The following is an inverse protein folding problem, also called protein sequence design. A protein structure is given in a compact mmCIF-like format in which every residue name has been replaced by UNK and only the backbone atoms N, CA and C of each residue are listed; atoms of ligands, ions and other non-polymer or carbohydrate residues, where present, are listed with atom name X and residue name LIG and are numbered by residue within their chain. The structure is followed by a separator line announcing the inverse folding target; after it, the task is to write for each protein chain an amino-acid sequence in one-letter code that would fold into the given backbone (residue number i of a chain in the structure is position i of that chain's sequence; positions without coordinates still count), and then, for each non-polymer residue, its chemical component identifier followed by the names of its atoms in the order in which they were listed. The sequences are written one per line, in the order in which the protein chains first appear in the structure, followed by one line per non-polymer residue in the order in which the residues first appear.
data_IF_463021061897
#
_entry.id   IF_463021061897
#
_cell.length_a   1.000
_cell.length_b   1.000
_cell.length_c   1.000
_cell.angle_alpha   90.00
_cell.angle_beta   90.00
_cell.angle_gamma   90.00
#
_symmetry.space_group_name_H-M   'P 1'
#
loop_
_entity.id
_entity.type
_entity.pdbx_description
1 polymer ?
#
# COMPACT_ATOMS: atom_id res chain seq x y z
N UNK A 1 -13.77 6.32 14.01
CA UNK A 1 -12.99 5.67 14.01
C UNK A 1 -12.34 4.68 12.67
N UNK A 2 -11.14 4.75 12.78
CA UNK A 2 -10.82 4.28 11.46
C UNK A 2 -10.71 2.27 11.72
N UNK A 3 -10.75 1.23 10.86
CA UNK A 3 -10.44 0.23 11.46
C UNK A 3 -9.03 -0.18 10.33
N UNK A 4 -8.00 -0.71 11.09
CA UNK A 4 -6.82 -1.14 10.62
C UNK A 4 -6.55 -2.92 10.52
N UNK A 5 -6.47 -2.72 9.30
CA UNK A 5 -6.55 -4.66 8.97
C UNK A 5 -5.60 -5.69 8.58
N UNK A 6 -4.89 -6.46 8.48
CA UNK A 6 -4.10 -7.19 7.52
C UNK A 6 -5.21 -8.65 7.50
N UNK A 7 -5.22 -8.59 6.04
CA UNK A 7 -6.19 -10.15 4.95
C UNK A 7 -4.94 -10.55 4.67
N UNK A 8 -5.43 -12.04 4.80
CA UNK A 8 -4.61 -12.99 4.47
C UNK A 8 -5.50 -13.53 3.09
N UNK A 9 -4.93 -12.99 2.05
CA UNK A 9 -5.51 -13.62 0.96
C UNK A 9 -5.64 -14.75 0.51
N UNK A 10 -4.71 -15.75 0.50
CA UNK A 10 -4.84 -17.38 0.61
C UNK A 10 -5.79 -17.82 1.45
N UNK A 11 -5.72 -17.34 2.50
CA UNK A 11 -6.70 -17.96 3.30
C UNK A 11 -8.64 -17.41 3.33
N UNK A 12 -8.30 -16.36 2.68
CA UNK A 12 -9.58 -15.33 2.87
C UNK A 12 -9.83 -14.64 4.27
N UNK A 13 -8.95 -14.37 5.07
CA UNK A 13 -9.38 -14.78 6.77
C UNK A 13 -8.67 -12.81 6.92
N UNK A 14 -9.22 -12.26 8.26
CA UNK A 14 -8.84 -11.16 8.55
C UNK A 14 -8.17 -11.51 9.52
N UNK A 15 -6.33 -11.74 9.42
CA UNK A 15 -5.44 -11.95 10.52
C UNK A 15 -4.91 -10.88 11.49
N UNK A 16 -5.76 -9.54 11.77
CA UNK A 16 -5.71 -8.35 12.28
C UNK A 16 -6.11 -7.21 12.25
N UNK A 17 -7.00 -7.05 13.49
CA UNK A 17 -7.53 -6.05 13.05
C UNK A 17 -7.69 -5.14 14.39
N UNK A 18 -7.64 -3.46 14.08
CA UNK A 18 -7.43 -3.13 15.14
C UNK A 18 -8.41 -1.84 15.08
N UNK A 19 -9.30 -0.92 15.89
CA UNK A 19 -9.91 0.30 15.90
C UNK A 19 -9.31 1.66 16.78
N UNK A 20 -9.02 2.95 15.38
CA UNK A 20 -8.09 3.79 15.77
C UNK A 20 -9.24 4.69 15.26
N UNK A 21 -8.78 6.26 16.40
CA UNK A 21 -8.64 7.55 16.38
C UNK A 21 -8.53 7.74 14.32
N UNK A 22 -10.00 8.35 14.23
CA UNK A 22 -10.26 8.73 12.70
C UNK A 22 -8.76 9.80 12.07
N UNK A 23 -8.22 10.41 13.22
CA UNK A 23 -7.01 11.59 13.01
C UNK A 23 -6.14 11.20 13.33
N UNK A 24 -5.34 9.95 13.30
CA UNK A 24 -4.26 9.32 13.68
C UNK A 24 -3.96 8.29 12.69
N UNK A 25 -2.59 8.90 11.88
CA UNK A 25 -2.45 8.68 10.37
C UNK A 25 -2.15 7.30 10.51
N UNK A 26 -2.45 6.50 9.28
CA UNK A 26 -1.97 5.13 8.38
C UNK A 26 -0.59 5.04 9.34
N UNK A 27 0.28 5.44 8.91
CA UNK A 27 1.68 5.04 8.86
C UNK A 27 2.23 5.16 10.28
N UNK A 28 1.71 5.31 11.43
CA UNK A 28 1.44 5.11 12.64
C UNK A 28 1.34 3.17 13.11
N UNK A 29 0.69 3.00 12.58
CA UNK A 29 0.35 1.37 12.70
C UNK A 29 0.87 0.42 11.89
N UNK A 30 1.80 1.11 11.07
CA UNK A 30 2.61 0.39 10.21
C UNK A 30 3.89 -0.72 11.47
N UNK A 31 4.24 -0.19 12.45
CA UNK A 31 5.07 -0.16 13.34
C UNK A 31 4.83 -1.79 14.10
N UNK A 32 3.30 -2.46 13.84
CA UNK A 32 2.58 -3.41 14.19
C UNK A 32 3.11 -4.49 12.98
N UNK A 33 3.27 -4.36 11.96
CA UNK A 33 3.43 -5.08 11.04
C UNK A 33 4.37 -6.24 10.97
N UNK A 34 5.43 -5.67 10.98
CA UNK A 34 6.61 -7.14 11.03
C UNK A 34 6.01 -8.46 11.98
N UNK A 35 5.38 -7.84 13.28
CA UNK A 35 4.87 -8.97 14.35
C UNK A 35 4.31 -9.27 14.14
N UNK A 36 3.12 -9.10 12.42
CA UNK A 36 1.76 -10.06 12.33
C UNK A 36 2.79 -10.99 11.16
N UNK A 37 3.70 -10.82 10.57
CA UNK A 37 3.97 -11.02 9.01
C UNK A 37 5.43 -12.12 9.35
N UNK A 38 4.96 -13.78 8.51
CA UNK A 38 6.02 -14.30 9.17
C UNK A 38 7.05 -13.93 8.08
N UNK A 39 8.30 -15.00 8.02
CA UNK A 39 9.72 -15.36 7.03
C UNK A 39 8.59 -15.84 5.60
N UNK A 40 9.30 -15.31 4.75
CA UNK A 40 8.88 -15.61 3.76
C UNK A 40 7.34 -15.15 2.91
N UNK A 41 6.56 -14.37 3.91
CA UNK A 41 5.39 -13.75 3.47
C UNK A 41 5.54 -12.57 2.54
N UNK A 42 4.41 -12.01 1.54
CA UNK A 42 4.68 -11.34 0.85
C UNK A 42 3.71 -9.83 1.69
N UNK A 43 3.80 -8.97 1.86
CA UNK A 43 2.93 -8.18 2.06
C UNK A 43 2.60 -7.37 1.04
N UNK A 44 1.15 -6.81 1.01
CA UNK A 44 0.79 -5.88 -0.21
C UNK A 44 1.01 -4.59 0.79
N UNK A 45 1.53 -3.44 0.45
CA UNK A 45 1.41 -2.21 1.73
C UNK A 45 0.35 -1.04 0.43
N UNK A 46 -0.22 -0.76 1.61
CA UNK A 46 -1.00 0.59 0.62
C UNK A 46 0.07 1.79 1.01
N UNK A 47 -0.43 2.47 -0.07
CA UNK A 47 0.94 4.27 0.03
C UNK A 47 0.65 4.65 1.39
N UNK A 48 -0.52 4.68 1.99
CA UNK A 48 -0.61 5.60 3.42
C UNK A 48 0.25 4.84 4.30
N UNK A 49 0.37 2.97 4.73
CA UNK A 49 1.33 2.72 5.33
C UNK A 49 2.60 2.39 4.77
N UNK A 50 3.12 3.84 4.12
CA UNK A 50 4.66 3.69 3.54
C UNK A 50 5.54 4.20 4.76
N UNK A 51 6.41 3.37 4.92
CA UNK A 51 7.14 3.69 6.36
C UNK A 51 8.76 2.44 6.00
N UNK A 52 10.08 3.55 5.85
CA UNK A 52 11.21 3.08 5.58
C UNK A 52 11.44 2.06 6.52
N UNK A 53 10.78 2.41 8.10
CA UNK A 53 11.56 1.51 8.93
C UNK A 53 11.08 0.52 9.09
N UNK A 54 9.38 0.30 8.73
CA UNK A 54 8.96 -0.97 8.73
C UNK A 54 8.97 -1.88 7.55
N UNK A 55 9.41 -1.37 6.76
CA UNK A 55 10.28 -2.08 5.33
C UNK A 55 11.23 -2.20 5.47
N UNK A 56 12.20 -1.99 6.41
CA UNK A 56 13.66 -2.37 6.66
C UNK A 56 13.17 -3.94 8.08
N UNK A 57 12.06 -3.58 8.94
CA UNK A 57 11.90 -4.54 9.81
C UNK A 57 11.36 -5.64 9.06
N UNK A 58 10.33 -5.52 7.90
CA UNK A 58 10.44 -6.74 7.31
C UNK A 58 11.44 -7.36 6.62
N UNK A 59 12.24 -6.61 6.03
CA UNK A 59 13.33 -7.26 5.34
C UNK A 59 14.44 -7.84 6.31
N UNK A 60 14.66 -7.67 7.32
CA UNK A 60 15.34 -7.92 8.54
C UNK A 60 14.88 -9.31 9.16
N UNK A 61 13.57 -9.25 9.01
CA UNK A 61 12.87 -10.65 9.31
C UNK A 61 12.56 -11.73 7.90
N UNK A 62 13.33 -11.45 7.06
CA UNK A 62 13.25 -12.09 5.64
C UNK A 62 11.70 -12.47 4.79
N UNK A 63 10.86 -11.33 5.21
CA UNK A 63 9.71 -11.53 4.77
C UNK A 63 9.67 -10.29 3.51
N UNK A 64 8.46 -10.68 2.65
CA UNK A 64 9.02 -9.69 1.39
C UNK A 64 7.44 -8.30 1.49
N UNK A 65 7.63 -7.20 0.66
CA UNK A 65 6.48 -6.48 0.66
C UNK A 65 6.62 -6.21 -0.87
N UNK A 66 5.38 -5.63 -1.17
CA UNK A 66 4.72 -4.48 -2.46
C UNK A 66 4.06 -3.64 -2.22
N UNK A 67 4.71 -1.97 -2.63
CA UNK A 67 4.31 -1.28 -2.57
C UNK A 67 4.22 -0.04 -3.50
N UNK A 68 3.50 1.13 -3.80
CA UNK A 68 3.82 2.05 -4.20
C UNK A 68 4.82 2.90 -3.29
N UNK A 69 5.47 3.56 -4.61
CA UNK A 69 6.88 4.67 -4.26
C UNK A 69 5.96 5.62 -3.07
N UNK A 70 6.30 6.02 -2.03
CA UNK A 70 6.18 7.65 -2.17
C UNK A 70 7.40 8.73 -2.32
N UNK A 71 6.79 9.54 -3.18
CA UNK A 71 7.26 10.14 -3.93
C UNK A 71 8.40 11.34 -3.53
N UNK A 72 8.01 11.27 -2.36
CA UNK A 72 9.19 12.38 -1.53
C UNK A 72 10.77 11.33 -0.77
N UNK A 73 10.56 10.46 -1.15
CA UNK A 73 11.25 9.24 -1.10
C UNK A 73 12.37 9.22 -1.49
N UNK A 74 14.27 9.98 -0.86
CA UNK A 74 15.05 9.54 -1.77
C UNK A 74 15.41 8.61 -2.07
N UNK A 75 16.01 8.21 -3.52
CA UNK A 75 16.16 6.96 -4.46
C UNK A 75 17.64 6.77 -4.58
N UNK A 76 17.95 5.75 -4.42
CA UNK A 76 19.49 5.46 -4.84
C UNK A 76 19.46 4.44 -6.10
N UNK A 77 20.72 3.97 -7.00
CA UNK A 77 20.83 3.73 -7.75
C UNK A 77 21.75 2.39 -7.02
N UNK A 78 21.10 1.27 -7.33
CA UNK A 78 21.37 0.29 -6.20
C UNK A 78 22.78 -0.68 -6.35
N UNK A 79 23.32 -0.19 -7.51
CA UNK A 79 24.76 -0.63 -8.67
C UNK A 79 25.38 0.48 -7.94
N UNK A 80 25.34 1.83 -7.72
CA UNK A 80 26.33 2.55 -7.57
C UNK A 80 26.30 3.52 -6.61
N UNK A 81 24.95 3.41 -6.10
CA UNK A 81 24.96 4.25 -4.70
C UNK A 81 24.45 5.57 -4.63
N UNK A 82 24.36 6.06 -5.77
CA UNK A 82 24.25 7.53 -6.22
C UNK A 82 22.62 7.99 -6.44
N UNK A 83 22.23 9.27 -6.09
CA UNK A 83 21.20 9.52 -5.81
C UNK A 83 20.21 9.53 -7.11
N UNK A 84 19.21 8.54 -7.37
CA UNK A 84 18.70 9.08 -8.73
C UNK A 84 17.42 9.71 -8.66
N UNK A 85 18.07 10.48 -10.17
CA UNK A 85 16.85 11.33 -10.57
C UNK A 85 15.69 10.53 -11.73
N UNK A 86 14.58 10.12 -10.53
CA UNK A 86 13.41 9.62 -11.28
C UNK A 86 12.83 10.14 -12.92
N UNK A 87 13.00 11.57 -12.85
CA UNK A 87 12.57 12.04 -14.33
C UNK A 87 13.22 12.28 -15.24
N UNK A 88 14.48 11.74 -14.88
CA UNK A 88 15.82 11.36 -15.95
C UNK A 88 15.30 9.93 -16.28
N UNK A 89 15.06 8.93 -15.16
CA UNK A 89 15.03 7.13 -15.56
C UNK A 89 13.71 7.38 -16.41
N UNK A 90 12.76 7.75 -16.15
CA UNK A 90 11.42 7.52 -16.95
C UNK A 90 11.71 8.23 -18.47
N UNK A 91 12.43 9.28 -18.20
CA UNK A 91 12.27 10.10 -19.95
C UNK A 91 13.21 8.62 -20.69
N UNK A 92 14.23 8.29 -20.34
CA UNK A 92 14.97 7.33 -20.69
C UNK A 92 14.34 6.18 -20.78
N UNK A 93 13.18 5.50 -20.19
CA UNK A 93 12.33 4.55 -20.53
C UNK A 93 12.36 4.10 -21.95
N UNK A 94 12.63 3.28 -22.22
CA UNK A 94 12.65 2.57 -23.64
C UNK A 94 11.28 2.43 -23.87
N UNK A 95 10.45 2.06 -23.31
CA UNK A 95 8.90 1.67 -23.41
C UNK A 95 7.98 1.74 -22.36
N UNK A 96 7.07 0.73 -22.22
CA UNK A 96 5.86 1.34 -21.05
C UNK A 96 6.27 0.96 -19.73
N UNK A 97 7.30 0.00 -19.24
CA UNK A 97 7.80 -1.00 -18.11
C UNK A 97 9.38 -0.61 -18.53
N UNK A 98 9.66 -0.23 -17.12
CA UNK A 98 11.07 -0.35 -16.37
C UNK A 98 11.56 -0.81 -15.30
N UNK A 99 12.43 -1.55 -15.06
CA UNK A 99 12.96 -1.92 -13.60
C UNK A 99 14.27 -1.66 -13.43
N UNK A 100 14.68 -1.14 -12.35
CA UNK A 100 15.95 -0.59 -11.66
C UNK A 100 15.79 -1.31 -9.92
N UNK A 101 17.31 -2.11 -10.21
CA UNK A 101 17.73 -2.08 -8.39
C UNK A 101 18.38 -0.79 -8.23
N UNK A 102 17.73 -0.93 -6.42
CA UNK A 102 17.09 0.88 -5.85
C UNK A 102 17.83 0.52 -4.21
N UNK A 103 18.15 1.33 -3.45
CA UNK A 103 18.02 1.80 -1.94
C UNK A 103 16.95 2.56 -1.53
N UNK A 104 16.09 2.76 -1.00
CA UNK A 104 15.84 3.76 -0.84
C UNK A 104 15.90 4.85 0.55
N UNK A 105 15.56 5.46 0.82
CA UNK A 105 15.74 6.52 2.41
C UNK A 105 17.48 6.81 2.68
N UNK A 106 17.79 7.45 3.88
CA UNK A 106 19.74 7.86 4.05
C UNK A 106 19.65 7.02 4.76
N UNK A 107 21.42 7.41 4.89
CA UNK A 107 22.09 7.02 6.66
C UNK A 107 20.90 5.66 6.93
N UNK A 108 20.96 5.42 8.72
CA UNK A 108 20.56 4.45 9.43
C UNK A 108 18.80 4.13 9.04
N UNK A 109 18.09 4.59 7.83
CA UNK A 109 16.78 4.56 7.39
C UNK A 109 16.96 4.50 6.03
N UNK A 110 18.33 3.85 5.31
CA UNK A 110 18.25 3.83 3.86
C UNK A 110 18.06 1.51 3.80
N UNK A 111 17.13 1.16 3.14
CA UNK A 111 16.85 -0.06 2.92
C UNK A 111 17.89 -0.90 2.21
N UNK A 112 17.59 -2.22 2.80
CA UNK A 112 18.72 -3.17 1.90
C UNK A 112 18.25 -2.82 0.16
N UNK A 113 18.68 -3.93 -0.65
CA UNK A 113 18.28 -4.08 -1.85
C UNK A 113 17.19 -4.13 -2.55
N UNK A 114 16.25 -3.14 -3.25
CA UNK A 114 15.04 -3.03 -3.44
C UNK A 114 14.79 -3.13 -5.48
N UNK A 115 14.05 -3.51 -5.72
CA UNK A 115 13.27 -3.24 -7.05
C UNK A 115 12.20 -2.32 -7.31
N UNK A 116 13.13 -1.42 -7.99
CA UNK A 116 11.66 -0.24 -8.69
C UNK A 116 11.29 -0.71 -9.65
N UNK A 117 10.17 -0.59 -9.96
CA UNK A 117 9.09 -1.25 -10.74
C UNK A 117 8.59 -0.08 -11.37
N UNK A 118 8.51 0.50 -12.58
CA UNK A 118 8.02 1.34 -13.42
C UNK A 118 7.14 1.09 -14.32
N UNK A 119 5.51 1.70 -14.20
CA UNK A 119 4.49 0.87 -15.31
C UNK A 119 3.89 2.44 -15.82
N UNK A 120 3.98 2.60 -17.07
CA UNK A 120 3.58 3.71 -17.63
C UNK A 120 1.69 3.33 -17.67
N UNK A 121 1.41 4.52 -17.48
CA UNK A 121 -0.47 4.55 -17.34
C UNK A 121 -1.12 4.73 -18.46
N UNK A 122 -2.00 4.65 -18.77
CA UNK A 122 -3.12 4.94 -20.03
C UNK A 122 -2.85 6.65 -19.63
N UNK A 123 -3.00 7.13 -20.88
CA UNK A 123 -2.93 8.75 -20.99
C UNK A 123 -4.15 9.59 -20.07
N UNK A 124 -5.61 8.70 -20.09
CA UNK A 124 -6.35 9.03 -19.29
C UNK A 124 -6.27 9.09 -18.06
N UNK A 125 -5.89 8.08 -17.79
CA UNK A 125 -5.60 7.40 -15.95
C UNK A 125 -4.60 8.92 -15.69
N UNK A 126 -3.35 9.23 -17.03
CA UNK A 126 -2.30 10.10 -16.11
C UNK A 126 -2.70 11.60 -16.38
N UNK A 127 -3.70 12.07 -17.28
CA UNK A 127 -4.40 12.87 -17.07
C UNK A 127 -5.18 13.18 -16.00
N UNK A 128 -6.01 12.47 -15.68
CA UNK A 128 -7.29 12.38 -14.35
C UNK A 128 -5.85 12.51 -12.90
N UNK A 129 -4.88 12.04 -12.94
CA UNK A 129 -3.67 11.75 -11.98
C UNK A 129 -3.14 13.41 -12.21
N UNK A 130 -2.98 14.16 -12.97
CA UNK A 130 -2.67 15.63 -13.24
C UNK A 130 -3.54 16.82 -12.83
N UNK A 131 -4.89 16.29 -12.93
CA UNK A 131 -5.95 17.64 -12.72
C UNK A 131 -6.12 16.86 -11.29
N UNK A 132 -6.20 15.77 -10.49
CA UNK A 132 -6.13 15.70 -9.12
C UNK A 132 -5.15 16.34 -8.28
N UNK A 133 -3.85 15.87 -8.65
CA UNK A 133 -2.25 16.65 -8.73
C UNK A 133 -2.47 18.57 -8.30
N UNK A 134 -2.97 18.96 -8.99
CA UNK A 134 -3.40 20.02 -9.46
C UNK A 134 -4.18 20.93 -8.71
N UNK A 135 -5.15 20.08 -8.45
CA UNK A 135 -6.32 20.69 -7.86
C UNK A 135 -5.90 20.62 -6.31
N UNK A 136 -4.99 19.76 -5.67
CA UNK A 136 -4.52 19.36 -4.34
C UNK A 136 -3.50 20.28 -4.50
N UNK A 137 -2.61 21.02 -5.19
CA UNK A 137 -1.87 21.90 -4.99
C UNK A 137 -2.35 23.27 -4.78
N UNK A 138 -3.33 23.04 -5.60
CA UNK A 138 -3.93 24.90 -5.62
C UNK A 138 -5.23 24.90 -4.11
N UNK A 139 -5.31 24.13 -3.35
CA UNK A 139 -6.21 23.94 -2.23
C UNK A 139 -5.04 24.24 -0.91
N UNK A 140 -3.81 23.77 -1.41
CA UNK A 140 -2.53 24.35 -0.48
C UNK A 140 -1.96 25.69 -0.62
N UNK A 141 -2.47 26.43 -1.67
CA UNK A 141 -1.47 27.88 -2.00
C UNK A 141 -0.49 27.73 -3.10
N UNK A 142 0.10 26.15 -3.52
CA UNK A 142 1.24 25.81 -3.78
C UNK A 142 1.33 25.56 -5.59
N UNK A 143 1.93 25.93 -6.78
CA UNK A 143 1.83 25.54 -7.73
C UNK A 143 2.53 24.18 -8.08
N UNK A 144 1.81 23.04 -8.62
CA UNK A 144 2.47 22.06 -9.00
C UNK A 144 3.63 21.57 -9.56
N UNK A 145 4.74 20.92 -9.21
CA UNK A 145 5.96 20.37 -9.46
C UNK A 145 5.84 20.20 -10.78
N UNK A 146 6.48 20.12 -11.42
CA UNK A 146 7.08 19.70 -12.99
C UNK A 146 7.12 18.48 -12.87
N UNK A 147 8.40 18.05 -11.70
CA UNK A 147 8.68 16.64 -11.38
C UNK A 147 7.27 15.85 -11.25
N UNK A 148 6.77 16.20 -10.78
CA UNK A 148 5.43 15.07 -9.67
C UNK A 148 4.70 15.21 -10.92
N UNK A 149 4.23 16.65 -11.83
CA UNK A 149 3.57 16.11 -13.07
C UNK A 149 4.22 14.91 -14.16
N UNK A 150 5.36 15.02 -14.65
CA UNK A 150 5.69 13.93 -15.11
C UNK A 150 5.56 12.35 -14.51
N UNK A 151 6.05 12.44 -13.25
CA UNK A 151 5.64 11.33 -12.42
C UNK A 151 4.11 10.99 -12.50
N UNK A 152 3.00 11.53 -13.08
CA UNK A 152 1.38 11.46 -12.99
C UNK A 152 1.63 10.41 -13.79
N UNK A 153 2.47 10.34 -14.85
CA UNK A 153 2.37 9.12 -15.93
C UNK A 153 2.58 7.79 -15.81
N UNK A 154 3.40 7.48 -14.69
CA UNK A 154 3.71 6.19 -14.54
C UNK A 154 3.54 5.62 -12.99
N UNK A 155 3.54 4.23 -12.56
CA UNK A 155 3.04 3.38 -11.51
C UNK A 155 4.65 3.34 -11.14
N UNK A 156 5.08 3.61 -9.92
CA UNK A 156 6.18 3.26 -9.16
C UNK A 156 5.74 2.30 -8.29
N UNK A 157 6.29 0.92 -8.48
CA UNK A 157 6.19 0.04 -7.05
C UNK A 157 7.87 -0.13 -6.62
N UNK A 158 7.41 -0.79 -5.35
CA UNK A 158 8.93 -1.02 -4.89
C UNK A 158 8.93 -2.21 -4.28
N UNK A 159 9.45 -3.59 -4.34
CA UNK A 159 9.34 -4.82 -3.73
C UNK A 159 11.15 -5.30 -3.83
N UNK A 160 11.02 -5.86 -2.56
CA UNK A 160 12.54 -6.51 -2.20
C UNK A 160 12.15 -8.06 -2.30
N UNK A 161 11.12 -8.71 -3.51
CA UNK A 161 10.69 -9.80 -3.97
C UNK A 161 12.23 -9.82 -5.33
N UNK A 162 12.77 -10.93 -5.00
CA UNK A 162 13.96 -11.38 -6.32
C UNK A 162 12.82 -11.58 -7.65
N UNK A 163 13.39 -11.20 -9.05
CA UNK A 163 12.68 -10.87 -10.16
C UNK A 163 12.55 -12.58 -10.55
N UNK A 164 13.49 -13.27 -10.37
CA UNK A 164 12.74 -14.94 -10.78
C UNK A 164 11.50 -15.30 -10.03
N UNK A 165 11.31 -15.01 -8.87
CA UNK A 165 10.10 -14.99 -8.16
C UNK A 165 8.73 -14.06 -8.16
N UNK A 166 9.39 -13.20 -8.92
CA UNK A 166 8.25 -12.34 -9.27
C UNK A 166 8.59 -11.60 -10.29
N UNK A 167 8.30 -12.03 -11.81
CA UNK A 167 8.69 -11.23 -12.86
C UNK A 167 8.12 -10.34 -13.09
N UNK A 168 8.92 -8.83 -13.87
CA UNK A 168 8.58 -7.98 -14.16
C UNK A 168 6.32 -7.71 -14.53
N UNK A 169 6.29 -8.60 -15.39
CA UNK A 169 4.71 -8.97 -15.89
C UNK A 169 4.06 -8.91 -14.76
N UNK A 170 4.14 -9.34 -14.18
CA UNK A 170 3.38 -10.26 -12.78
C UNK A 170 2.95 -8.83 -11.76
N UNK A 171 4.04 -7.84 -11.86
CA UNK A 171 3.78 -7.06 -10.50
C UNK A 171 2.60 -6.51 -10.32
N UNK A 172 2.27 -5.64 -11.50
CA UNK A 172 1.10 -5.46 -11.57
C UNK A 172 -0.10 -5.94 -11.09
N UNK A 173 -0.40 -7.22 -11.76
CA UNK A 173 -1.72 -7.99 -11.09
C UNK A 173 -1.55 -7.74 -9.67
N UNK A 174 -0.25 -8.70 -9.48
CA UNK A 174 0.07 -9.27 -8.30
C UNK A 174 -0.03 -7.65 -6.72
N UNK A 175 -0.29 -6.63 -7.60
CA UNK A 175 -0.31 -5.58 -6.46
C UNK A 175 -1.93 -5.01 -6.88
N UNK A 176 -2.70 -5.41 -7.90
CA UNK A 176 -3.99 -5.18 -7.62
C UNK A 176 -4.68 -6.12 -6.63
N UNK A 177 -4.25 -7.46 -6.63
CA UNK A 177 -5.06 -7.97 -4.88
C UNK A 177 -5.22 -7.16 -4.11
N UNK A 178 -4.22 -6.23 -3.80
CA UNK A 178 -4.57 -5.61 -2.22
C UNK A 178 -6.09 -5.12 -2.54
N UNK A 179 -6.43 -4.20 -3.83
CA UNK A 179 -8.19 -4.01 -4.10
C UNK A 179 -9.24 -4.28 -3.76
N UNK A 180 -8.87 -6.00 -3.22
CA UNK A 180 -9.98 -7.22 -2.42
C UNK A 180 -9.63 -6.29 -1.16
N UNK A 181 -8.67 -5.77 -0.24
CA UNK A 181 -9.57 -5.31 0.98
C UNK A 181 -10.31 -4.01 0.91
N UNK A 182 -10.37 -3.38 -0.28
CA UNK A 182 -11.16 -2.28 -0.34
C UNK A 182 -12.43 -2.62 -0.79
N UNK A 183 -12.47 -3.89 -1.34
CA UNK A 183 -14.24 -4.93 -1.50
C UNK A 183 -14.57 -5.21 -0.25
N UNK A 184 -13.90 -5.65 0.77
CA UNK A 184 -14.07 -6.30 1.87
C UNK A 184 -14.62 -5.18 2.41
N UNK A 185 -13.85 -3.82 2.58
CA UNK A 185 -14.72 -2.75 3.67
C UNK A 185 -15.42 -2.05 2.57
N UNK A 186 -15.60 -2.39 1.80
CA UNK A 186 -17.31 -1.76 1.07
C UNK A 186 -17.93 -2.49 1.46
N UNK A 187 -18.10 -3.93 1.64
CA UNK A 187 -19.24 -5.27 1.97
C UNK A 187 -19.42 -4.86 3.33
N UNK A 188 -18.40 -4.29 4.43
CA UNK A 188 -18.62 -4.12 6.17
C UNK A 188 -19.80 -3.06 5.85
N UNK A 189 -19.11 -1.73 5.08
CA UNK A 189 -20.30 -0.58 5.00
C UNK A 189 -21.45 -0.62 4.30
N UNK A 190 -21.70 -1.38 3.63
CA UNK A 190 -22.97 -1.41 2.80
C UNK A 190 -23.78 -2.58 3.42
N UNK A 191 -23.25 -3.85 4.15
CA UNK A 191 -23.99 -5.02 4.51
C UNK A 191 -24.19 -4.87 6.07
N UNK A 192 -22.77 -4.38 6.57
CA UNK A 192 -22.78 -4.15 8.15
C UNK A 192 -23.02 -2.75 8.82
N UNK A 193 -23.03 -1.91 7.84
CA UNK A 193 -23.20 -0.29 8.06
C UNK A 193 -22.44 -0.17 9.50
N UNK A 194 -21.10 -0.70 9.33
CA UNK A 194 -19.94 -0.12 10.48
C UNK A 194 -19.98 0.78 10.68
N UNK A 195 -19.87 1.48 9.52
CA UNK A 195 -20.07 3.45 9.88
C UNK A 195 -20.87 4.13 10.34
N UNK A 196 -21.95 3.45 10.83
CA UNK A 196 -23.45 3.85 11.62
C UNK A 196 -23.33 3.33 12.72
N UNK A 197 -23.20 4.25 13.81
CA UNK A 197 -23.88 4.03 15.25
C UNK A 197 -24.76 4.87 15.92
N UNK A 198 -25.49 4.37 16.41
CA UNK A 198 -26.35 5.23 17.25
C UNK A 198 -26.19 5.91 18.14
N UNK A 199 -25.05 5.75 18.61
CA UNK A 199 -24.70 6.62 20.23
C UNK A 199 -23.41 7.32 19.83
N UNK A 200 -22.96 8.37 20.40
CA UNK A 200 -22.09 9.44 20.50
C UNK A 200 -20.77 8.58 21.75
N UNK A 201 -21.41 7.56 22.32
CA UNK A 201 -20.30 6.81 23.28
C UNK A 201 -19.41 6.24 23.22
N UNK A 202 -18.16 6.15 22.85
CA UNK A 202 -16.98 5.65 22.76
C UNK A 202 -17.30 3.93 22.51
N UNK A 203 -17.29 4.00 23.83
CA UNK A 203 -17.36 2.22 24.47
C UNK A 203 -18.58 1.55 23.71
N UNK A 204 -19.62 2.04 23.74
CA UNK A 204 -21.30 1.79 22.45
C UNK A 204 -20.64 1.46 21.11
N UNK A 205 -20.38 2.82 20.94
CA UNK A 205 -19.62 2.72 19.35
C UNK A 205 -18.41 1.09 19.23
N UNK A 206 -17.83 1.24 20.13
CA UNK A 206 -16.85 -0.34 19.73
C UNK A 206 -17.39 -1.30 19.83
N UNK A 207 -18.44 -1.70 21.50
CA UNK A 207 -18.74 -2.80 21.38
C UNK A 207 -19.78 -3.37 19.88
N UNK A 208 -20.89 -2.42 19.22
CA UNK A 208 -21.74 -2.28 18.26
C UNK A 208 -20.69 -2.75 16.92
N UNK A 209 -19.80 -1.98 17.43
CA UNK A 209 -18.50 -2.23 15.79
C UNK A 209 -18.32 -4.06 15.69
N UNK A 210 -17.77 -4.28 17.07
CA UNK A 210 -17.09 -5.23 17.04
C UNK A 210 -18.47 -6.56 17.22
N UNK A 211 -19.31 -6.53 17.36
CA UNK A 211 -20.57 -7.54 17.19
C UNK A 211 -20.87 -7.25 16.06
N UNK A 212 -20.57 -6.05 15.15
CA UNK A 212 -20.73 -6.54 13.63
C UNK A 212 -20.32 -7.01 12.78
N UNK A 213 -18.74 -6.71 13.40
CA UNK A 213 -17.32 -7.56 12.81
C UNK A 213 -17.22 -9.10 12.89
N UNK A 214 -18.04 -9.74 13.90
CA UNK A 214 -18.02 -10.81 14.76
C UNK A 214 -18.72 -11.47 14.28
N UNK A 215 -20.07 -11.01 13.52
CA UNK A 215 -21.58 -11.46 12.47
C UNK A 215 -20.93 -11.57 10.87
N UNK A 216 -20.06 -11.14 10.70
CA UNK A 216 -19.10 -10.86 9.55
C UNK A 216 -18.18 -11.93 9.28
N UNK A 217 -17.68 -12.05 10.23
CA UNK A 217 -17.17 -13.41 10.24
C UNK A 217 -17.14 -14.89 9.92
N UNK A 218 -18.45 -14.48 10.93
CA UNK A 218 -19.52 -16.09 11.20
C UNK A 218 -20.24 -16.38 10.07
N UNK A 219 -21.03 -15.29 9.59
CA UNK A 219 -21.28 -15.47 7.93
C UNK A 219 -20.47 -16.10 6.88
N UNK A 220 -18.70 -15.31 6.89
CA UNK A 220 -18.41 -15.51 5.92
C UNK A 220 -18.19 -17.25 6.02
N UNK A 221 -17.80 -18.00 7.32
CA UNK A 221 -16.97 -18.96 7.81
C UNK A 221 -18.65 -19.59 7.20
N UNK A 222 -19.62 -19.81 7.41
CA UNK A 222 -20.70 -20.63 7.45
C UNK A 222 -20.96 -20.47 5.43
N UNK A 223 -20.38 -19.89 5.18
CA UNK A 223 -20.48 -19.90 3.90
C UNK A 223 -19.60 -20.64 3.00
N UNK A 224 -18.47 -20.55 3.72
CA UNK A 224 -17.20 -21.43 3.15
C UNK A 224 -17.75 -23.26 3.30
N UNK A 225 -18.16 -22.98 4.93
CA UNK A 225 -18.69 -24.95 4.52
C UNK A 225 -19.69 -25.21 4.06
N UNK A 226 -20.59 -24.38 3.51
CA UNK A 226 -21.58 -24.62 2.79
C UNK A 226 -21.58 -24.86 1.08
N UNK A 227 -20.36 -24.04 1.04
CA UNK A 227 -19.58 -24.31 -0.53
C UNK A 227 -18.83 -25.24 -0.92
N UNK A 228 -18.62 -26.39 0.22
CA UNK A 228 -17.86 -26.89 0.16
C UNK A 228 -18.06 -28.76 0.19
#
# INVERSE_FOLDING_TARGET
CKLQTVYDYKQGELTFLADTAGTVPDNRYTDYLPALINKTDLLLIDQGYFKLTTLNALMAKGAFFLTRLFLDTTVHDGQTGKPLDLGQVLRAAPGSRCERPVRMGQGKNQTGACRLVCLRVDPQMAQARRRRFKAHARRQGRTGSQRHLALCDWTLLITNVPEPWLPLDMVRALYTLRWQIELLFKQFKSILRVHQSATGNVHRVRCELYGKLIAAVWVQRLHAVANT
#
